data_IF_146248569209
#
_entry.id   IF_146248569209
#
_cell.length_a   1.000
_cell.length_b   1.000
_cell.length_c   1.000
_cell.angle_alpha   90.00
_cell.angle_beta   90.00
_cell.angle_gamma   90.00
#
_symmetry.space_group_name_H-M   'P 1'
#
loop_
_entity.id
_entity.type
_entity.pdbx_description
1 polymer ?
#
# COMPACT_ATOMS: atom_id res chain seq x y z
N UNK A 1 8.28 -7.62 -6.29
CA UNK A 1 7.39 -8.18 -6.69
C UNK A 1 6.83 -9.28 -7.68
N UNK A 2 6.64 -10.65 -7.27
CA UNK A 2 6.15 -11.87 -7.81
C UNK A 2 5.67 -12.57 -6.96
N UNK A 3 5.02 -13.66 -7.83
CA UNK A 3 4.28 -14.95 -7.44
C UNK A 3 5.01 -16.46 -7.38
N UNK A 4 5.03 -17.08 -6.35
CA UNK A 4 5.50 -18.26 -6.52
C UNK A 4 4.15 -19.21 -6.63
N UNK A 5 3.90 -20.44 -7.27
CA UNK A 5 3.13 -21.33 -8.10
C UNK A 5 3.48 -22.52 -8.14
N UNK A 6 4.80 -23.28 -7.49
CA UNK A 6 5.05 -24.79 -7.58
C UNK A 6 4.00 -25.93 -7.77
N UNK A 7 2.79 -25.53 -7.09
CA UNK A 7 1.90 -26.34 -7.41
C UNK A 7 0.45 -25.79 -8.23
N UNK A 8 0.01 -26.59 -8.80
CA UNK A 8 -1.88 -26.26 -9.52
C UNK A 8 -2.69 -25.85 -8.28
N UNK A 9 -2.52 -26.60 -6.89
CA UNK A 9 -3.02 -25.85 -5.62
C UNK A 9 -2.30 -24.77 -4.49
N UNK A 10 -2.82 -23.50 -4.37
CA UNK A 10 -2.77 -22.16 -3.99
C UNK A 10 -1.98 -22.86 -2.21
N UNK A 11 -2.89 -23.95 -1.61
CA UNK A 11 -2.31 -24.54 -0.77
C UNK A 11 -1.43 -25.36 -0.18
N UNK A 12 -0.94 -26.45 -1.10
CA UNK A 12 0.32 -27.09 -1.51
C UNK A 12 1.46 -26.08 -1.61
N UNK A 13 1.19 -25.01 -2.73
CA UNK A 13 2.21 -24.15 -2.83
C UNK A 13 2.72 -23.10 -2.02
N UNK A 14 1.68 -22.93 -1.33
CA UNK A 14 1.95 -22.02 0.18
C UNK A 14 2.74 -23.11 1.13
N UNK A 15 2.61 -24.30 1.40
CA UNK A 15 3.19 -25.08 2.16
C UNK A 15 4.25 -25.78 2.02
N UNK A 16 5.02 -25.29 0.50
CA UNK A 16 6.36 -26.10 0.31
C UNK A 16 7.26 -24.50 0.16
N UNK A 17 7.11 -23.64 0.45
CA UNK A 17 7.60 -22.27 0.41
C UNK A 17 8.23 -22.57 2.02
N UNK A 18 9.74 -22.30 1.69
CA UNK A 18 10.40 -21.90 2.58
C UNK A 18 9.81 -20.50 3.47
N UNK A 19 10.25 -20.44 4.92
CA UNK A 19 9.72 -19.36 5.83
C UNK A 19 9.91 -17.76 5.31
N UNK A 20 11.25 -17.84 5.00
CA UNK A 20 11.67 -16.22 4.07
C UNK A 20 11.10 -15.64 2.82
N UNK A 21 10.34 -16.73 1.93
CA UNK A 21 9.43 -16.29 0.69
C UNK A 21 8.39 -16.48 0.96
N UNK A 22 7.54 -17.68 2.05
CA UNK A 22 6.12 -17.45 2.43
C UNK A 22 5.95 -15.98 2.83
N UNK A 23 6.83 -15.68 4.16
CA UNK A 23 6.22 -13.95 4.55
C UNK A 23 6.25 -13.28 3.89
N UNK A 24 7.14 -13.15 2.48
CA UNK A 24 7.30 -12.42 1.13
C UNK A 24 6.27 -12.54 0.49
N UNK A 25 5.33 -13.91 -0.03
CA UNK A 25 4.04 -13.93 -0.91
C UNK A 25 3.38 -12.95 -0.12
N UNK A 26 2.56 -13.06 0.96
CA UNK A 26 1.67 -12.28 1.91
C UNK A 26 1.83 -10.79 1.31
N UNK A 27 3.00 -10.46 1.47
CA UNK A 27 3.08 -8.70 0.69
C UNK A 27 3.06 -8.73 -0.51
N UNK A 28 3.69 -9.62 -1.14
CA UNK A 28 4.05 -9.26 -2.67
C UNK A 28 2.23 -9.55 -3.67
N UNK A 29 1.61 -10.67 -2.89
CA UNK A 29 0.17 -10.93 -3.27
C UNK A 29 -0.41 -9.54 -3.17
N UNK A 30 -0.71 -8.90 -2.07
CA UNK A 30 -1.42 -7.62 -1.54
C UNK A 30 -0.55 -6.61 -2.86
N UNK A 31 0.72 -6.30 -2.98
CA UNK A 31 0.93 -5.45 -3.82
C UNK A 31 0.22 -5.63 -5.33
N UNK A 32 0.41 -7.00 -5.68
CA UNK A 32 -0.03 -7.09 -6.87
C UNK A 32 -1.56 -6.76 -7.11
N UNK A 33 -2.33 -7.46 -6.04
CA UNK A 33 -3.66 -7.16 -5.75
C UNK A 33 -3.82 -5.26 -6.22
N UNK A 34 -3.07 -4.82 -5.18
CA UNK A 34 -3.09 -3.08 -5.61
C UNK A 34 -2.88 -2.60 -6.73
N UNK A 35 -2.12 -3.56 -7.59
CA UNK A 35 -1.62 -2.89 -8.84
C UNK A 35 -3.14 -3.23 -9.51
N UNK A 36 -3.30 -4.28 -9.56
CA UNK A 36 -4.34 -4.44 -10.59
C UNK A 36 -5.80 -3.80 -10.15
N UNK A 37 -5.59 -3.15 -9.30
CA UNK A 37 -7.05 -2.69 -8.89
C UNK A 37 -6.71 -1.58 -8.89
N UNK A 38 -5.79 -0.25 -7.97
CA UNK A 38 -5.68 1.09 -7.70
C UNK A 38 -4.63 1.85 -9.19
N UNK A 39 -5.34 2.66 -10.02
CA UNK A 39 -4.96 3.62 -10.53
C UNK A 39 -3.29 3.70 -10.09
N UNK A 40 -2.32 4.02 -11.25
CA UNK A 40 -1.29 3.59 -11.06
C UNK A 40 -0.24 3.78 -9.88
N UNK A 41 -0.84 2.67 -9.32
CA UNK A 41 0.13 1.95 -8.57
C UNK A 41 0.95 1.10 -8.87
N UNK A 42 2.47 0.82 -8.21
CA UNK A 42 3.57 -0.21 -8.39
C UNK A 42 3.73 -0.07 -9.89
N UNK A 43 4.18 -0.95 -9.93
CA UNK A 43 4.17 -1.49 -11.34
C UNK A 43 3.47 -2.28 -12.16
N UNK A 44 2.26 -1.94 -12.64
CA UNK A 44 1.23 -2.40 -13.38
C UNK A 44 1.76 -3.47 -14.90
N UNK A 45 2.70 -2.67 -15.74
CA UNK A 45 3.40 -3.40 -16.62
C UNK A 45 3.92 -4.86 -16.34
N UNK A 46 4.38 -4.91 -15.00
CA UNK A 46 5.11 -6.14 -14.50
C UNK A 46 4.81 -7.48 -14.92
N UNK A 47 5.48 -8.35 -15.56
CA UNK A 47 4.71 -9.72 -15.65
C UNK A 47 3.94 -10.44 -14.94
N UNK A 48 4.35 -10.60 -14.17
CA UNK A 48 3.53 -11.07 -12.91
C UNK A 48 2.47 -10.71 -12.91
N UNK A 49 2.56 -9.24 -12.55
CA UNK A 49 0.75 -8.38 -12.68
C UNK A 49 0.04 -8.90 -13.65
N UNK A 50 0.60 -8.51 -14.83
CA UNK A 50 0.18 -8.35 -16.31
C UNK A 50 -0.52 -10.54 -16.46
N UNK A 51 0.37 -11.23 -15.73
CA UNK A 51 -0.53 -12.56 -15.63
C UNK A 51 -1.30 -12.84 -14.86
N UNK A 52 -1.90 -12.00 -13.81
CA UNK A 52 -3.39 -11.96 -12.93
C UNK A 52 -4.32 -11.14 -13.41
N UNK A 53 -3.97 -10.46 -14.76
CA UNK A 53 -5.25 -9.39 -15.00
C UNK A 53 -6.26 -10.41 -15.93
N UNK A 54 -7.34 -9.75 -14.75
CA UNK A 54 -8.82 -11.20 -14.92
C UNK A 54 -9.11 -11.74 -13.93
N UNK A 55 -8.13 -12.08 -12.50
CA UNK A 55 -7.88 -12.78 -12.43
C UNK A 55 -8.23 -12.53 -10.43
N UNK A 56 -8.69 -11.23 -9.89
CA UNK A 56 -8.60 -10.44 -8.81
C UNK A 56 -9.04 -11.54 -7.61
N UNK A 57 -9.99 -12.65 -8.00
CA UNK A 57 -10.70 -13.26 -6.93
C UNK A 57 -9.78 -14.06 -7.03
N UNK A 58 -9.00 -14.92 -7.53
CA UNK A 58 -8.36 -15.94 -7.84
C UNK A 58 -7.09 -15.93 -7.09
N UNK A 59 -6.82 -14.35 -7.24
CA UNK A 59 -4.86 -14.19 -6.54
C UNK A 59 -5.40 -13.52 -5.30
N UNK A 60 -6.72 -13.57 -4.52
CA UNK A 60 -6.75 -13.14 -3.39
C UNK A 60 -7.01 -14.55 -2.55
N UNK A 61 -7.48 -15.34 -3.47
CA UNK A 61 -7.40 -16.65 -2.41
C UNK A 61 -6.00 -17.31 -2.49
N UNK A 62 -4.87 -17.09 -3.73
CA UNK A 62 -3.73 -17.15 -3.60
C UNK A 62 -3.32 -16.37 -2.42
N UNK A 63 -3.42 -15.23 -1.98
CA UNK A 63 -2.71 -14.61 -0.87
C UNK A 63 -3.50 -14.91 0.41
N UNK A 64 -4.30 -15.57 0.56
CA UNK A 64 -5.26 -16.28 1.85
C UNK A 64 -4.38 -17.48 1.97
N UNK A 65 -3.77 -18.21 0.79
CA UNK A 65 -3.55 -19.31 1.18
C UNK A 65 -2.23 -19.06 2.09
N UNK A 66 -1.65 -18.20 1.34
CA UNK A 66 0.06 -17.83 1.76
C UNK A 66 -0.14 -17.31 3.35
N UNK A 67 -1.26 -16.90 3.81
CA UNK A 67 -1.84 -15.83 5.09
C UNK A 67 -1.75 -17.25 5.87
N UNK A 68 -2.87 -18.25 5.74
CA UNK A 68 -3.23 -18.84 6.03
C UNK A 68 -1.99 -20.40 6.50
N UNK A 69 -1.08 -20.39 5.67
CA UNK A 69 0.32 -21.21 6.69
C UNK A 69 1.37 -20.52 6.70
N UNK A 70 1.26 -18.82 7.11
CA UNK A 70 2.35 -18.19 7.71
C UNK A 70 1.67 -18.19 8.87
N UNK A 71 0.38 -17.87 9.55
CA UNK A 71 -0.37 -18.32 10.50
C UNK A 71 -0.38 -19.65 11.17
N UNK A 72 -0.63 -20.95 10.59
CA UNK A 72 -0.71 -21.98 10.99
C UNK A 72 1.03 -22.50 11.32
N UNK A 73 2.04 -21.52 10.59
CA UNK A 73 3.78 -21.43 11.50
C UNK A 73 3.88 -20.67 12.90
N UNK A 74 2.76 -20.15 13.03
CA UNK A 74 2.55 -19.05 14.34
C UNK A 74 3.32 -17.82 14.29
N UNK A 75 3.33 -17.41 12.57
CA UNK A 75 3.89 -16.64 12.34
C UNK A 75 2.57 -14.87 12.67
N UNK A 76 2.72 -13.98 13.37
CA UNK A 76 1.75 -12.99 13.22
C UNK A 76 1.90 -11.99 11.50
N UNK A 77 0.25 -11.81 11.63
CA UNK A 77 0.17 -11.86 9.88
C UNK A 77 -0.69 -10.19 10.23
N UNK A 78 -0.92 -9.11 9.27
CA UNK A 78 -1.20 -7.95 9.65
C UNK A 78 -1.82 -7.73 7.87
N UNK A 79 -1.64 -9.31 6.78
CA UNK A 79 -2.49 -8.63 5.26
C UNK A 79 -3.69 -8.68 5.11
N UNK A 80 -4.33 -10.27 5.89
CA UNK A 80 -5.60 -11.09 5.86
C UNK A 80 -6.44 -10.37 5.70
N UNK A 81 -7.19 -8.91 6.44
CA UNK A 81 -8.07 -8.12 6.14
C UNK A 81 -7.81 -6.83 4.62
N UNK A 82 -6.49 -6.87 4.57
CA UNK A 82 -6.31 -5.88 3.17
C UNK A 82 -6.41 -6.52 2.40
N UNK A 83 -6.15 -7.98 2.25
CA UNK A 83 -6.22 -9.17 1.47
C UNK A 83 -7.67 -9.19 0.61
N UNK A 84 -8.50 -9.63 1.53
CA UNK A 84 -9.49 -10.05 1.77
C UNK A 84 -10.60 -9.13 1.06
N UNK A 85 -10.39 -7.66 1.57
CA UNK A 85 -11.22 -6.53 0.53
C UNK A 85 -11.18 -6.59 -0.61
N UNK A 86 -9.89 -6.74 -1.49
CA UNK A 86 -10.16 -7.15 -3.31
C UNK A 86 -11.18 -8.16 -3.47
N UNK A 87 -11.76 -8.43 -2.53
CA UNK A 87 -12.28 -10.30 -3.23
C UNK A 87 -13.23 -10.59 -1.90
N UNK A 88 -14.01 -10.26 -1.32
CA UNK A 88 -14.27 -10.63 0.18
C UNK A 88 -15.40 -11.95 -0.05
N UNK A 89 -16.14 -11.84 -1.68
CA UNK A 89 -16.40 -13.50 -1.14
C UNK A 89 -15.42 -14.78 -1.44
N UNK A 90 -13.98 -14.19 -1.76
CA UNK A 90 -13.28 -15.48 -2.04
C UNK A 90 -12.73 -15.79 -0.97
N UNK A 91 -13.57 -15.15 0.70
CA UNK A 91 -12.78 -15.71 2.14
C UNK A 91 -14.13 -16.30 2.17
N UNK A 92 -15.32 -16.60 1.48
CA UNK A 92 -16.46 -17.10 1.87
C UNK A 92 -16.61 -18.57 1.29
N UNK A 93 -16.94 -19.35 1.91
CA UNK A 93 -16.54 -21.07 1.74
C UNK A 93 -17.49 -21.36 0.53
N UNK A 94 -19.16 -20.76 0.40
CA UNK A 94 -19.88 -21.01 -0.58
C UNK A 94 -19.29 -20.47 -1.60
N UNK A 95 -18.53 -19.36 -1.87
CA UNK A 95 -18.04 -18.64 -3.25
C UNK A 95 -17.23 -19.20 -3.77
N UNK A 96 -16.10 -19.84 -3.16
CA UNK A 96 -14.83 -20.32 -3.10
C UNK A 96 -14.49 -20.97 -4.42
N UNK A 97 -15.11 -22.25 -4.88
CA UNK A 97 -15.90 -23.02 -5.73
C UNK A 97 -16.16 -22.26 -7.14
N UNK A 98 -17.00 -20.91 -6.91
CA UNK A 98 -17.49 -20.15 -8.17
C UNK A 98 -16.59 -19.58 -9.03
N UNK A 99 -15.04 -19.30 -8.31
CA UNK A 99 -14.37 -18.12 -8.70
C UNK A 99 -13.60 -18.87 -9.67
N UNK A 100 -13.51 -18.27 -10.94
CA UNK A 100 -13.20 -18.26 -12.61
C UNK A 100 -11.47 -18.72 -11.67
N UNK A 101 -11.00 -19.83 -12.17
CA UNK A 101 -9.25 -20.08 -11.85
C UNK A 101 -8.78 -19.86 -13.11
N UNK A 102 -7.38 -18.96 -13.17
CA UNK A 102 -6.57 -18.90 -14.36
C UNK A 102 -6.11 -19.88 -15.00
N UNK A 103 -6.38 -19.53 -16.62
CA UNK A 103 -6.41 -21.19 -17.72
C UNK A 103 -5.15 -21.61 -17.36
N UNK A 104 -3.87 -20.97 -17.20
CA UNK A 104 -2.45 -21.53 -17.06
C UNK A 104 -2.17 -22.21 -15.22
N UNK A 105 -3.05 -21.98 -14.44
CA UNK A 105 -3.18 -22.82 -13.34
C UNK A 105 -3.40 -24.20 -13.66
N UNK A 106 -2.29 -25.15 -13.28
CA UNK A 106 -2.48 -26.76 -14.12
C UNK A 106 -1.35 -26.75 -15.08
N UNK A 107 -0.85 -26.09 -15.69
CA UNK A 107 0.10 -25.92 -16.82
C UNK A 107 1.63 -26.33 -16.04
N UNK A 108 1.49 -27.35 -16.89
CA UNK A 108 3.12 -28.34 -16.17
C UNK A 108 4.26 -27.64 -16.18
N UNK A 109 4.63 -27.21 -16.88
CA UNK A 109 5.56 -26.06 -18.16
C UNK A 109 5.48 -24.80 -16.91
N UNK A 110 4.47 -24.22 -16.58
CA UNK A 110 4.08 -23.03 -15.48
C UNK A 110 5.31 -23.23 -14.44
N UNK A 111 4.44 -24.46 -13.82
CA UNK A 111 4.72 -24.81 -12.28
C UNK A 111 5.97 -25.49 -12.33
N UNK A 112 6.74 -26.07 -13.54
CA UNK A 112 8.03 -26.31 -13.50
C UNK A 112 9.18 -25.14 -13.69
N UNK A 113 8.64 -23.97 -13.96
CA UNK A 113 9.32 -22.74 -14.49
C UNK A 113 9.05 -22.28 -13.09
N UNK A 114 8.59 -22.29 -11.98
CA UNK A 114 8.52 -21.82 -10.63
C UNK A 114 9.20 -22.40 -9.79
N UNK A 115 9.32 -23.72 -9.89
CA UNK A 115 10.00 -25.06 -8.82
C UNK A 115 11.28 -24.68 -9.40
N UNK A 116 12.02 -24.85 -10.66
CA UNK A 116 12.87 -24.16 -10.62
C UNK A 116 13.49 -22.74 -10.34
N UNK A 117 13.05 -21.84 -10.36
CA UNK A 117 13.36 -20.17 -10.24
C UNK A 117 13.18 -20.87 -8.23
N UNK A 118 12.68 -21.67 -7.98
CA UNK A 118 12.39 -21.73 -6.46
C UNK A 118 13.54 -22.23 -6.11
N UNK A 119 14.34 -23.58 -6.84
CA UNK A 119 15.28 -24.40 -6.53
C UNK A 119 16.81 -23.43 -6.77
N UNK A 120 16.71 -22.53 -7.72
CA UNK A 120 17.96 -21.53 -7.68
C UNK A 120 17.93 -20.49 -6.99
N UNK A 121 17.06 -19.76 -6.38
CA UNK A 121 16.71 -18.97 -5.33
C UNK A 121 17.05 -19.40 -3.97
N UNK A 122 17.25 -20.65 -3.45
CA UNK A 122 17.68 -21.36 -2.46
C UNK A 122 17.89 -23.12 -2.36
N UNK A 123 18.92 -23.66 -3.02
CA UNK A 123 19.23 -24.72 -3.72
C UNK A 123 19.05 -25.54 -2.02
N UNK A 124 19.70 -24.69 -1.18
CA UNK A 124 19.78 -25.85 -0.05
C UNK A 124 18.19 -26.48 0.44
N UNK A 125 17.60 -25.24 0.50
CA UNK A 125 15.90 -25.85 1.26
C UNK A 125 15.05 -26.88 -0.31
N UNK A 126 15.29 -26.37 -1.50
CA UNK A 126 13.95 -26.82 -2.53
C UNK A 126 15.14 -27.90 -3.03
N UNK A 127 16.39 -28.50 -3.13
CA UNK A 127 16.98 -29.67 -4.17
C UNK A 127 16.38 -30.88 -3.86
N UNK A 128 15.45 -31.01 -2.30
CA UNK A 128 15.23 -32.25 -2.43
C UNK A 128 13.61 -32.35 -1.90
N UNK A 129 13.05 -30.93 -2.50
CA UNK A 129 11.70 -30.77 -2.63
C UNK A 129 10.78 -31.19 -3.45
N UNK A 130 12.52 -30.26 -5.13
CA UNK A 130 12.03 -29.93 -6.54
C UNK A 130 13.21 -30.80 -7.14
N UNK A 131 13.13 -32.36 -7.10
CA UNK A 131 13.84 -33.35 -7.84
C UNK A 131 14.02 -33.10 -9.26
N UNK A 132 12.60 -32.36 -9.86
CA UNK A 132 12.23 -32.38 -10.89
C UNK A 132 13.40 -30.73 -12.14
N UNK A 133 13.53 -29.86 -10.72
CA UNK A 133 13.87 -29.06 -11.26
C UNK A 133 14.58 -28.92 -12.12
N UNK A 134 14.65 -27.98 -13.41
CA UNK A 134 15.32 -28.08 -14.49
C UNK A 134 17.10 -26.73 -14.14
N UNK A 135 17.29 -26.98 -14.41
CA UNK A 135 19.05 -25.54 -14.21
C UNK A 135 18.55 -24.56 -15.00
N UNK A 136 18.66 -23.44 -15.13
CA UNK A 136 19.16 -22.47 -16.14
C UNK A 136 17.67 -21.97 -16.76
N UNK A 137 16.24 -23.09 -16.82
CA UNK A 137 15.02 -22.71 -16.65
C UNK A 137 14.28 -20.93 -16.48
N UNK A 138 13.51 -20.37 -17.49
CA UNK A 138 13.46 -19.11 -17.20
C UNK A 138 11.85 -19.14 -16.80
N UNK A 139 12.02 -18.03 -15.71
CA UNK A 139 9.86 -18.17 -15.73
C UNK A 139 8.96 -18.03 -16.30
N UNK A 140 7.99 -18.83 -16.84
CA UNK A 140 7.02 -18.61 -17.79
C UNK A 140 6.31 -17.71 -17.44
N UNK A 141 5.48 -16.52 -17.85
CA UNK A 141 4.67 -15.50 -17.48
C UNK A 141 3.85 -15.79 -18.20
N UNK A 142 2.41 -16.23 -18.40
CA UNK A 142 1.20 -16.31 -19.35
C UNK A 142 0.81 -14.63 -19.28
N UNK A 143 0.52 -14.35 -20.72
CA UNK A 143 -0.06 -12.86 -20.99
C UNK A 143 -1.36 -13.18 -20.98
N UNK A 144 -2.24 -11.90 -20.06
CA UNK A 144 -2.84 -12.08 -19.81
C UNK A 144 -3.86 -12.52 -21.82
N UNK A 145 -5.52 -12.62 -21.12
CA UNK A 145 -6.02 -13.00 -22.91
C UNK A 145 -6.49 -11.06 -23.23
N UNK A 146 -6.80 -10.63 -21.98
CA UNK A 146 -6.92 -8.96 -22.49
C UNK A 146 -6.23 -8.16 -21.25
N UNK A 147 -5.92 -6.79 -21.49
CA UNK A 147 -5.35 -6.17 -20.59
C UNK A 147 -5.72 -5.24 -20.17
N UNK A 148 -6.12 -4.86 -19.19
CA UNK A 148 -7.05 -3.63 -18.41
C UNK A 148 -5.75 -3.01 -16.99
N UNK A 149 -5.70 -1.74 -17.44
CA UNK A 149 -4.80 -1.25 -16.59
C UNK A 149 -6.65 -0.43 -16.08
N UNK A 150 -5.93 -0.23 -14.32
CA UNK A 150 -7.12 0.65 -13.34
C UNK A 150 -6.53 1.82 -13.96
N UNK A 151 -7.90 2.61 -13.99
CA UNK A 151 -8.50 3.98 -14.65
C UNK A 151 -8.97 5.02 -13.47
N UNK A 152 -8.62 6.17 -13.31
CA UNK A 152 -9.48 7.21 -12.27
C UNK A 152 -10.79 6.66 -12.09
N UNK A 153 -12.04 6.84 -11.41
CA UNK A 153 -13.04 6.91 -11.57
C UNK A 153 -13.32 8.18 -12.27
N UNK A 154 -14.72 8.08 -13.10
CA UNK A 154 -15.34 8.87 -13.79
C UNK A 154 -16.66 9.66 -13.29
N UNK A 155 -17.29 10.18 -13.76
CA UNK A 155 -18.62 10.96 -13.15
C UNK A 155 -18.56 11.49 -11.59
N UNK A 156 -19.55 10.88 -10.97
CA UNK A 156 -19.57 11.62 -9.40
C UNK A 156 -18.27 11.03 -8.39
N UNK A 157 -17.80 11.66 -8.23
CA UNK A 157 -16.37 11.50 -7.51
C UNK A 157 -16.27 11.95 -6.31
N UNK A 158 -15.62 11.71 -5.34
CA UNK A 158 -15.00 11.88 -3.71
C UNK A 158 -13.99 11.79 -3.69
N UNK A 159 -13.42 12.72 -3.14
CA UNK A 159 -12.35 13.03 -2.96
C UNK A 159 -11.52 12.62 -1.57
N UNK A 160 -10.49 11.67 -1.81
CA UNK A 160 -10.31 11.39 -0.36
C UNK A 160 -8.88 12.25 0.12
N UNK A 161 -9.26 12.93 0.93
CA UNK A 161 -7.89 13.41 1.48
C UNK A 161 -7.55 13.19 2.60
N UNK A 162 -6.07 12.28 3.08
CA UNK A 162 -5.26 11.73 3.83
C UNK A 162 -4.57 12.49 4.74
N UNK A 163 -5.71 13.68 5.40
CA UNK A 163 -4.71 14.43 6.41
C UNK A 163 -5.39 13.96 8.13
N UNK A 164 -4.07 13.49 8.95
CA UNK A 164 -4.39 12.89 9.49
C UNK A 164 -4.82 13.30 10.80
N UNK A 165 -5.84 13.26 11.34
CA UNK A 165 -6.29 13.62 13.14
C UNK A 165 -6.43 13.05 14.03
N UNK A 166 -5.32 13.10 14.81
CA UNK A 166 -5.63 11.78 16.17
C UNK A 166 -6.48 12.47 17.17
N UNK A 167 -6.55 14.08 17.37
CA UNK A 167 -7.57 14.17 18.52
C UNK A 167 -8.94 15.23 18.15
N UNK A 168 -9.33 15.56 17.19
CA UNK A 168 -10.14 16.27 16.65
C UNK A 168 -11.25 15.18 16.29
N UNK A 169 -12.51 15.61 16.99
CA UNK A 169 -13.89 14.93 16.54
C UNK A 169 -14.15 15.34 15.09
N UNK A 170 -14.52 14.21 14.19
CA UNK A 170 -14.54 13.67 12.83
C UNK A 170 -15.97 15.08 12.81
N UNK A 171 -17.15 15.04 13.43
CA UNK A 171 -18.12 15.87 13.28
C UNK A 171 -17.43 18.01 13.23
N UNK A 172 -16.80 18.01 13.78
CA UNK A 172 -16.38 19.17 14.08
C UNK A 172 -15.43 19.63 13.15
N UNK A 173 -14.71 19.13 12.07
CA UNK A 173 -13.87 19.13 11.53
C UNK A 173 -14.15 20.61 10.54
N UNK A 174 -13.63 21.39 10.57
CA UNK A 174 -14.06 22.98 10.12
C UNK A 174 -12.61 23.33 9.02
N UNK A 175 -11.90 23.20 9.15
CA UNK A 175 -10.53 22.84 8.38
C UNK A 175 -9.72 21.90 7.42
N UNK A 176 -9.24 21.31 6.18
CA UNK A 176 -8.26 20.60 5.66
C UNK A 176 -7.21 21.16 5.02
N UNK A 177 -5.93 20.46 5.20
CA UNK A 177 -4.32 20.88 4.34
C UNK A 177 -4.32 19.51 3.55
N UNK A 178 -3.01 19.37 3.05
CA UNK A 178 -2.45 18.23 2.82
C UNK A 178 -1.43 18.40 3.42
N UNK A 179 -0.96 17.31 4.32
CA UNK A 179 0.04 16.72 5.48
C UNK A 179 1.32 16.99 4.88
N UNK A 180 2.03 17.45 5.60
CA UNK A 180 3.54 17.52 5.13
C UNK A 180 3.84 16.60 4.34
N UNK A 181 5.02 16.34 4.00
CA UNK A 181 6.16 15.64 3.83
C UNK A 181 6.13 15.13 5.12
N UNK A 182 6.72 13.73 5.16
CA UNK A 182 6.92 12.56 6.45
C UNK A 182 8.14 13.16 6.97
N UNK A 183 9.55 13.69 5.81
CA UNK A 183 10.34 14.56 6.56
C UNK A 183 10.29 15.64 6.88
N UNK A 184 9.54 16.58 6.72
CA UNK A 184 8.93 17.91 7.17
C UNK A 184 7.73 17.95 8.54
N UNK A 185 7.28 16.74 8.29
CA UNK A 185 6.46 16.62 9.74
C UNK A 185 7.10 15.77 10.89
N UNK A 186 7.99 15.82 10.78
CA UNK A 186 9.32 15.31 11.87
C UNK A 186 10.19 16.21 12.12
N UNK A 187 10.30 17.53 11.23
CA UNK A 187 10.76 18.20 11.13
C UNK A 187 9.76 19.70 12.14
N UNK A 188 8.70 19.52 12.01
CA UNK A 188 8.11 20.50 12.40
C UNK A 188 7.41 20.18 13.90
N UNK A 189 7.52 18.46 13.89
CA UNK A 189 7.10 18.16 15.03
C UNK A 189 8.41 18.73 16.55
N UNK A 190 9.85 17.98 15.57
CA UNK A 190 11.15 18.91 16.81
C UNK A 190 10.66 19.70 16.64
N UNK A 191 10.15 21.26 15.89
CA UNK A 191 9.86 22.09 16.17
C UNK A 191 9.21 23.07 16.89
N UNK A 192 8.39 22.56 17.38
CA UNK A 192 6.96 22.43 17.78
C UNK A 192 7.06 21.57 19.79
N UNK A 193 8.07 21.20 19.67
CA UNK A 193 8.42 20.83 20.99
C UNK A 193 9.65 21.34 21.49
N UNK A 194 9.49 23.02 21.68
CA UNK A 194 10.31 23.99 22.40
C UNK A 194 10.60 23.33 23.20
N UNK A 195 12.34 24.06 23.62
CA UNK A 195 13.26 23.60 24.48
C UNK A 195 12.89 23.18 25.99
N UNK A 196 13.43 22.18 26.55
CA UNK A 196 14.29 21.94 27.55
C UNK A 196 15.11 20.41 27.74
N UNK A 197 16.32 20.68 26.83
CA UNK A 197 17.16 19.88 27.07
C UNK A 197 18.65 19.63 26.70
N UNK A 198 18.94 20.89 27.34
CA UNK A 198 20.60 21.02 26.49
C UNK A 198 21.33 20.21 27.67
N UNK A 199 21.84 18.50 26.75
CA UNK A 199 23.02 18.20 27.79
C UNK A 199 23.99 18.88 28.25
N UNK A 200 24.01 19.15 29.93
CA UNK A 200 25.43 19.43 29.92
C UNK A 200 25.96 17.76 29.68
N UNK A 201 27.29 18.09 28.87
CA UNK A 201 27.97 17.28 28.89
C UNK A 201 28.96 16.73 30.02
N UNK A 202 28.82 15.72 30.61
CA UNK A 202 29.74 15.33 31.89
C UNK A 202 31.34 15.57 31.19
N UNK A 203 31.76 16.43 31.81
CA UNK A 203 33.69 16.68 31.35
C UNK A 203 34.06 15.11 32.11
N UNK A 204 34.47 14.02 31.28
CA UNK A 204 35.21 12.79 32.05
C UNK A 204 36.39 13.00 30.99
N UNK A 205 37.84 12.88 31.52
CA UNK A 205 39.04 13.24 31.60
C UNK A 205 39.78 12.52 30.13
N UNK A 206 39.88 12.98 29.21
CA UNK A 206 41.90 12.69 28.56
C UNK A 206 42.31 13.93 28.24
N UNK A 207 43.93 14.65 28.35
CA UNK A 207 43.93 15.61 27.81
C UNK A 207 44.85 14.84 26.33
N UNK A 208 43.98 15.63 25.50
CA UNK A 208 44.59 15.79 24.18
C UNK A 208 43.73 16.92 23.16
N UNK A 209 44.25 18.01 23.09
CA UNK A 209 43.37 18.60 22.20
C UNK A 209 43.44 18.27 20.68
N UNK A 210 42.46 17.58 20.01
CA UNK A 210 42.82 17.42 18.75
C UNK A 210 41.97 18.45 17.90
N UNK A 211 43.51 19.32 16.93
CA UNK A 211 43.62 20.80 16.37
C UNK A 211 43.02 20.52 15.08
N UNK A 212 41.80 19.95 15.17
CA UNK A 212 41.03 19.78 13.40
C UNK A 212 39.57 20.36 14.25
N UNK A 213 39.42 21.47 13.24
CA UNK A 213 37.60 21.69 13.41
C UNK A 213 36.68 20.79 12.50
N UNK A 214 35.69 20.61 13.94
CA UNK A 214 34.34 19.77 13.75
C UNK A 214 33.67 20.58 12.49
N UNK A 215 33.84 20.23 11.01
CA UNK A 215 33.26 20.54 10.11
C UNK A 215 31.47 20.50 10.51
N UNK A 216 30.67 21.68 10.03
CA UNK A 216 29.50 21.90 10.80
C UNK A 216 28.90 20.58 9.98
N UNK A 217 27.74 19.74 10.51
CA UNK A 217 26.53 19.40 9.71
C UNK A 217 25.99 19.64 8.61
N UNK A 218 26.04 18.94 7.57
CA UNK A 218 25.53 19.50 6.14
C UNK A 218 24.68 19.41 6.30
N UNK A 219 24.42 20.95 6.45
CA UNK A 219 22.85 21.81 6.32
C UNK A 219 21.62 20.62 5.20
N UNK A 220 20.99 19.67 5.95
CA UNK A 220 19.87 18.73 5.20
C UNK A 220 19.00 19.99 3.94
N UNK A 221 19.13 19.55 3.13
CA UNK A 221 19.17 20.11 1.41
C UNK A 221 17.47 19.60 1.95
N UNK A 222 16.57 20.72 1.58
CA UNK A 222 14.95 20.32 1.50
C UNK A 222 14.72 19.63 -0.03
N UNK A 223 14.57 18.19 0.16
CA UNK A 223 14.39 17.42 -0.77
C UNK A 223 12.92 17.71 -1.87
N UNK A 224 13.36 18.53 -3.22
CA UNK A 224 12.20 18.92 -4.08
C UNK A 224 11.11 17.55 -3.93
N UNK A 225 9.76 18.20 -3.62
CA UNK A 225 8.54 17.32 -3.81
C UNK A 225 8.95 16.55 -5.35
N UNK A 226 8.21 15.50 -5.49
CA UNK A 226 8.38 14.39 -6.30
C UNK A 226 6.51 14.72 -7.40
N UNK A 227 7.27 14.70 -8.88
CA UNK A 227 6.21 14.87 -9.70
C UNK A 227 4.54 14.75 -9.33
N UNK A 228 4.50 13.21 -9.03
CA UNK A 228 3.48 12.69 -8.35
C UNK A 228 2.75 13.49 -7.10
N UNK A 229 3.22 14.35 -6.39
CA UNK A 229 3.12 15.01 -4.95
C UNK A 229 2.86 16.71 -5.67
N UNK A 230 3.26 16.79 -6.21
CA UNK A 230 3.18 18.30 -6.94
C UNK A 230 1.74 18.47 -7.99
N UNK A 231 1.60 16.91 -8.37
CA UNK A 231 0.19 17.05 -9.33
C UNK A 231 -0.80 16.88 -8.21
N UNK A 232 -0.73 15.99 -6.80
CA UNK A 232 -2.17 16.38 -5.97
C UNK A 232 -2.22 17.79 -4.93
N UNK A 233 -0.94 18.22 -5.22
CA UNK A 233 -0.53 19.75 -4.48
C UNK A 233 -1.16 20.64 -5.29
N UNK A 234 -1.18 20.68 -6.94
CA UNK A 234 -1.99 21.55 -7.96
C UNK A 234 -3.71 20.94 -7.62
N UNK A 235 -3.85 20.07 -7.57
CA UNK A 235 -5.46 19.50 -7.87
C UNK A 235 -5.83 19.85 -6.45
N UNK A 236 -5.43 19.92 -4.88
CA UNK A 236 -5.69 20.14 -3.99
C UNK A 236 -6.09 22.18 -3.94
N UNK A 237 -4.84 22.21 -4.87
CA UNK A 237 -5.48 24.62 -4.71
C UNK A 237 -6.18 24.62 -5.51
N UNK A 238 -6.32 23.64 -6.72
CA UNK A 238 -7.20 24.27 -7.71
C UNK A 238 -8.57 23.51 -7.65
N UNK A 239 -8.66 22.80 -6.60
CA UNK A 239 -10.23 22.92 -6.12
C UNK A 239 -11.50 23.65 -6.10
N UNK A 240 -12.57 23.61 -7.40
CA UNK A 240 -13.76 24.41 -7.02
C UNK A 240 -14.20 24.38 -5.96
N UNK A 241 -15.13 25.32 -5.78
CA UNK A 241 -16.11 25.49 -4.53
C UNK A 241 -16.70 24.55 -4.24
N UNK A 242 -17.60 24.07 -3.04
CA UNK A 242 -18.01 22.67 -3.49
C UNK A 242 -18.10 21.39 -3.70
N UNK A 243 -16.54 21.40 -3.74
CA UNK A 243 -15.44 19.76 -3.97
C UNK A 243 -16.07 19.27 -2.70
N UNK A 244 -16.76 17.92 -3.18
CA UNK A 244 -17.01 17.15 -2.31
C UNK A 244 -15.79 15.99 -2.03
N UNK A 245 -15.55 15.94 -0.57
CA UNK A 245 -14.44 15.75 0.09
C UNK A 245 -14.29 14.85 1.16
N UNK A 246 -13.45 13.40 1.63
CA UNK A 246 -13.89 12.48 2.70
C UNK A 246 -12.33 12.52 3.26
N UNK A 247 -12.56 12.66 4.64
CA UNK A 247 -11.44 12.81 5.28
C UNK A 247 -11.32 11.34 6.27
N UNK A 248 -10.23 10.69 6.34
CA UNK A 248 -10.56 9.17 6.99
C UNK A 248 -10.18 9.42 8.48
N UNK A 249 -10.80 9.08 9.50
CA UNK A 249 -10.56 8.88 10.92
C UNK A 249 -10.49 7.38 11.10
N UNK A 250 -10.51 7.06 12.70
CA UNK A 250 -10.04 5.70 13.38
C UNK A 250 -9.52 4.64 12.56
N UNK A 251 -7.95 4.88 11.87
CA UNK A 251 -7.21 4.11 11.01
C UNK A 251 -8.17 4.02 9.76
N UNK A 252 -8.93 5.15 9.24
CA UNK A 252 -10.06 5.23 7.93
C UNK A 252 -10.63 3.42 7.79
N UNK A 253 -11.48 3.80 9.25
CA UNK A 253 -12.67 2.65 9.28
C UNK A 253 -13.75 3.95 8.85
N UNK A 254 -13.56 5.01 9.75
CA UNK A 254 -14.68 6.18 9.03
C UNK A 254 -14.28 7.27 8.45
N UNK A 255 -15.10 7.81 7.86
CA UNK A 255 -14.85 9.21 6.51
C UNK A 255 -15.79 10.00 6.91
N UNK A 256 -15.71 11.23 7.21
CA UNK A 256 -16.12 12.70 7.39
C UNK A 256 -16.04 13.18 5.89
N UNK A 257 -17.59 12.78 5.57
CA UNK A 257 -17.78 13.96 4.12
C UNK A 257 -18.27 14.62 4.47
N UNK A 258 -17.97 15.61 3.44
CA UNK A 258 -18.32 16.83 3.42
C UNK A 258 -17.60 17.94 2.07
N UNK A 259 -17.76 19.07 2.06
CA UNK A 259 -17.45 19.68 0.91
C UNK A 259 -16.50 21.01 1.59
N UNK A 260 -15.53 21.53 0.29
CA UNK A 260 -14.66 22.56 0.60
C UNK A 260 -15.14 24.01 0.17
N UNK A 261 -15.15 24.79 1.29
CA UNK A 261 -16.03 25.94 1.22
C UNK A 261 -14.61 27.40 1.44
N UNK A 262 -15.30 28.55 0.37
CA UNK A 262 -14.75 29.73 0.82
C UNK A 262 -13.44 30.06 -0.40
N UNK A 263 -12.86 30.59 0.24
CA UNK A 263 -11.49 30.96 -0.34
C UNK A 263 -10.02 30.15 0.52
N UNK A 264 -8.78 30.26 -0.24
CA UNK A 264 -7.92 29.05 0.64
C UNK A 264 -7.44 30.12 1.30
N UNK A 265 -6.71 29.06 2.63
CA UNK A 265 -5.85 29.92 3.70
C UNK A 265 -5.30 29.55 3.76
N UNK A 266 -4.48 30.21 5.12
CA UNK A 266 -3.23 29.58 5.60
C UNK A 266 -3.63 29.60 7.15
N UNK A 267 -3.40 28.13 7.13
CA UNK A 267 -3.39 27.54 8.78
C UNK A 267 -2.76 28.13 9.55
N UNK A 268 -3.05 27.57 10.87
CA UNK A 268 -1.83 28.28 11.85
C UNK A 268 -0.42 27.82 12.14
N UNK A 269 -0.43 26.42 11.34
CA UNK A 269 0.94 25.90 11.18
C UNK A 269 1.45 26.43 9.84
N UNK A 270 1.12 26.73 9.17
CA UNK A 270 1.78 28.04 8.22
C UNK A 270 1.64 27.27 6.62
N UNK A 271 0.81 25.87 6.68
CA UNK A 271 0.40 25.21 5.52
C UNK A 271 -1.02 25.93 4.86
N UNK A 272 -1.05 25.57 2.92
CA UNK A 272 -2.45 26.02 2.43
C UNK A 272 -3.28 24.98 3.09
N UNK A 273 -4.30 25.86 3.53
CA UNK A 273 -5.92 25.12 3.35
C UNK A 273 -6.56 25.64 3.74
N UNK A 274 -7.94 24.58 3.70
CA UNK A 274 -8.85 24.90 3.07
C UNK A 274 -10.24 24.80 3.91
N UNK A 275 -11.50 25.66 4.40
CA UNK A 275 -12.24 25.49 5.00
C UNK A 275 -13.38 24.30 4.81
N UNK A 276 -13.48 23.55 5.17
CA UNK A 276 -14.39 22.01 5.19
C UNK A 276 -15.44 22.46 6.17
N UNK A 277 -16.71 21.51 5.94
CA UNK A 277 -18.01 21.60 6.28
C UNK A 277 -18.40 19.99 5.75
N UNK A 278 -18.12 19.91 7.36
CA UNK A 278 -18.72 17.83 7.43
C UNK A 278 -20.34 17.82 6.83
N UNK A 279 -20.69 17.02 6.32
CA UNK A 279 -22.37 17.09 6.37
C UNK A 279 -22.36 15.42 6.69
N UNK A 280 -21.53 14.86 6.51
CA UNK A 280 -22.36 13.23 7.04
C UNK A 280 -20.73 12.68 7.59
N UNK A 281 -20.84 11.47 8.62
CA UNK A 281 -19.62 10.92 9.02
C UNK A 281 -20.40 9.28 8.26
N UNK A 282 -19.24 8.36 7.34
CA UNK A 282 -19.80 7.23 6.79
C UNK A 282 -18.74 6.16 7.10
N UNK A 283 -19.09 4.65 6.89
CA UNK A 283 -17.80 3.78 7.24
C UNK A 283 -17.49 3.07 6.04
N UNK A 284 -16.58 2.86 6.20
CA UNK A 284 -15.50 2.37 4.96
C UNK A 284 -16.36 1.64 3.73
N UNK A 285 -17.35 0.77 4.89
CA UNK A 285 -18.34 -0.33 4.07
C UNK A 285 -19.29 0.54 3.10
N UNK A 286 -19.27 1.43 3.46
CA UNK A 286 -20.61 2.28 2.76
C UNK A 286 -19.74 2.43 1.14
N UNK A 287 -18.77 2.45 1.07
CA UNK A 287 -17.96 2.78 -0.60
C UNK A 287 -18.27 1.02 -1.47
N UNK A 288 -18.83 1.17 -2.28
CA UNK A 288 -18.78 0.24 -3.49
C UNK A 288 -17.51 -0.81 -3.43
N UNK A 289 -17.00 -0.04 -3.40
CA UNK A 289 -15.63 -0.55 -3.55
C UNK A 289 -14.24 -0.08 -2.41
N UNK A 290 -14.47 -0.57 -1.50
CA UNK A 290 -13.33 -0.24 -0.40
C UNK A 290 -12.01 -0.34 -0.44
N UNK A 291 -11.37 -1.81 -1.28
CA UNK A 291 -10.80 -1.75 -1.67
C UNK A 291 -9.70 -0.80 -2.33
N UNK A 292 -10.33 0.57 -2.80
CA UNK A 292 -9.89 1.76 -3.74
C UNK A 292 -8.99 3.13 -2.98
N UNK A 293 -9.53 2.41 -1.57
CA UNK A 293 -9.24 3.09 -0.45
C UNK A 293 -7.81 2.84 0.74
N UNK A 294 -7.38 1.56 -0.24
CA UNK A 294 -5.75 1.06 -0.26
C UNK A 294 -5.02 1.71 -0.70
N UNK A 295 -5.10 2.83 -1.34
CA UNK A 295 -4.46 3.82 -2.42
C UNK A 295 -3.65 4.74 -1.76
N UNK A 296 -2.12 4.81 -1.40
CA UNK A 296 -1.13 5.66 -1.16
C UNK A 296 -1.18 6.76 -1.31
N UNK A 297 -1.84 6.86 -2.37
CA UNK A 297 -1.49 8.47 -2.10
C UNK A 297 -2.72 9.22 -1.12
N UNK A 298 -2.21 10.85 -1.03
CA UNK A 298 -2.55 11.44 -0.10
C UNK A 298 -3.83 11.85 -0.67
N UNK A 299 -3.95 12.58 -1.56
CA UNK A 299 -5.20 12.81 -2.47
C UNK A 299 -5.38 12.23 -3.68
N UNK A 300 -6.48 11.30 -3.57
CA UNK A 300 -7.05 10.74 -4.77
C UNK A 300 -8.79 10.68 -4.88
N UNK A 301 -9.07 10.14 -6.06
CA UNK A 301 -10.25 10.51 -6.52
C UNK A 301 -11.17 8.89 -6.10
N UNK A 302 -12.15 8.45 -6.00
CA UNK A 302 -12.44 7.25 -5.73
C UNK A 302 -14.42 7.79 -6.22
N UNK A 303 -15.18 6.63 -6.45
CA UNK A 303 -16.41 6.97 -6.90
C UNK A 303 -17.57 7.18 -5.63
N UNK A 304 -18.67 7.87 -5.73
CA UNK A 304 -18.77 8.18 -4.33
C UNK A 304 -19.88 7.54 -4.13
N UNK A 305 -20.16 6.56 -2.84
CA UNK A 305 -20.94 5.70 -2.33
C UNK A 305 -22.56 6.13 -2.35
#
# INVERSE_FOLDING_TARGET
MQTFLPYPDFRQSAAALDTARLGKQRVEALQTLRALVIPGYGWQTHPAVRMWMGHVPALTLYGLAMVDEWAKRGHPDNTRANITEFAPQAAHPDYVEKIAMPWWLGDADFHLSHRSKLARKEPKFYSSVFTDAVPDMDYIWPLPKHEFLPQEPEGDILWILRDPHETIDPQTLDTVALPLPRAAAAAAAAAAGGDDYSPVYVEDGSRRPSRQPRKAPPKQKVKKPTRKRAEQEAAFNTFPGRTPVAVPFEDGTKFAVGEVVGRPITLADGRFGRNFTVNEIIDRSAFANPALLQDPRVLFPVEAP
#
